data_IF_903996755703
#
_entry.id   IF_903996755703
#
_cell.length_a   1.000
_cell.length_b   1.000
_cell.length_c   1.000
_cell.angle_alpha   90.00
_cell.angle_beta   90.00
_cell.angle_gamma   90.00
#
_symmetry.space_group_name_H-M   'P 1'
#
loop_
_entity.id
_entity.type
_entity.pdbx_description
1 polymer ?
#
# COMPACT_ATOMS: atom_id res chain seq x y z
N UNK A 1 -20.39 -0.77 7.30
CA UNK A 1 -20.39 -0.61 5.70
C UNK A 1 -19.27 -1.14 5.26
N UNK A 2 -19.58 -2.15 3.98
CA UNK A 2 -18.06 -3.15 3.37
C UNK A 2 -18.32 -1.56 2.11
N UNK A 3 -17.35 -2.12 2.08
CA UNK A 3 -16.87 -1.36 1.19
C UNK A 3 -17.50 -1.79 -0.45
N UNK A 4 -17.73 -0.65 -0.64
CA UNK A 4 -18.90 -1.24 -2.11
C UNK A 4 -17.65 -2.03 -3.38
N UNK A 5 -16.59 -1.47 -3.46
CA UNK A 5 -15.76 -1.59 -4.48
C UNK A 5 -14.52 -2.00 -4.10
N UNK A 6 -13.86 -2.93 -4.16
CA UNK A 6 -12.13 -3.43 -3.86
C UNK A 6 -11.16 -2.86 -4.99
N UNK A 7 -9.92 -2.11 -4.56
CA UNK A 7 -9.15 -1.45 -4.96
C UNK A 7 -8.20 -1.76 -4.10
N UNK A 8 -6.24 -1.85 -5.15
CA UNK A 8 -5.31 -2.28 -4.45
C UNK A 8 -4.83 -1.70 -3.30
N UNK A 9 -5.15 -0.10 -3.03
CA UNK A 9 -5.14 0.47 -2.31
C UNK A 9 -6.02 -0.11 -0.76
N UNK A 10 -6.92 -0.19 -0.85
CA UNK A 10 -7.74 -1.00 0.18
C UNK A 10 -7.51 -2.38 0.51
N UNK A 11 -7.21 -3.63 -0.64
CA UNK A 11 -6.20 -4.54 -0.41
C UNK A 11 -4.96 -4.89 0.50
N UNK A 12 -3.80 -3.42 0.08
CA UNK A 12 -2.79 -3.30 0.79
C UNK A 12 -3.20 -2.92 1.95
N UNK A 13 -4.23 -2.14 2.05
CA UNK A 13 -4.60 -1.43 3.86
C UNK A 13 -4.95 -2.76 4.42
N UNK A 14 -5.99 -3.59 4.40
CA UNK A 14 -5.97 -4.79 4.43
C UNK A 14 -4.98 -5.80 4.99
N UNK A 15 -3.72 -6.39 3.92
CA UNK A 15 -2.92 -6.91 4.00
C UNK A 15 -2.34 -6.43 5.67
N UNK A 16 -2.02 -4.81 5.54
CA UNK A 16 -0.85 -4.21 6.35
C UNK A 16 -1.45 -5.00 7.62
N UNK A 17 -3.06 -4.55 7.89
CA UNK A 17 -3.92 -4.33 9.25
C UNK A 17 -3.96 -5.90 10.04
N UNK A 18 -3.95 -6.71 8.66
CA UNK A 18 -3.74 -8.22 8.90
C UNK A 18 -2.66 -8.99 9.62
N UNK A 19 -2.04 -8.52 9.24
CA UNK A 19 -0.30 -9.28 9.09
C UNK A 19 0.68 -8.00 10.28
N UNK A 20 -0.34 -7.42 10.91
CA UNK A 20 0.18 -6.30 11.51
C UNK A 20 1.70 -5.53 11.10
N UNK A 21 1.97 -5.48 9.92
CA UNK A 21 2.67 -4.66 9.39
C UNK A 21 3.07 -3.02 9.50
N UNK A 22 3.81 -2.60 9.98
CA UNK A 22 4.81 -1.04 10.04
C UNK A 22 4.81 -0.46 8.71
N UNK A 23 4.85 0.35 8.76
CA UNK A 23 5.49 0.83 7.17
C UNK A 23 6.87 0.09 6.96
N UNK A 24 7.54 0.81 7.94
CA UNK A 24 9.08 0.17 7.87
C UNK A 24 9.05 -1.81 7.24
N UNK A 25 8.11 -2.75 8.02
CA UNK A 25 8.18 -3.71 7.26
C UNK A 25 7.56 -4.17 5.81
N UNK A 26 6.56 -2.88 5.41
CA UNK A 26 6.63 -2.55 4.14
C UNK A 26 7.35 -2.82 3.02
N UNK A 27 8.18 -1.77 3.44
CA UNK A 27 9.37 -1.04 3.08
C UNK A 27 10.39 -1.97 2.57
N UNK A 28 10.29 -2.68 3.39
CA UNK A 28 11.76 -3.64 4.09
C UNK A 28 11.50 -4.93 2.68
N UNK A 29 9.90 -5.60 2.63
CA UNK A 29 9.60 -6.35 2.02
C UNK A 29 9.84 -6.02 0.46
N UNK A 30 9.29 -5.01 -0.16
CA UNK A 30 8.98 -4.21 -1.10
C UNK A 30 10.80 -4.47 -1.54
N UNK A 31 11.86 -4.02 -0.82
CA UNK A 31 13.34 -4.12 -0.95
C UNK A 31 13.16 -5.05 -1.37
N UNK A 32 13.18 -6.21 -0.79
CA UNK A 32 13.54 -7.69 -1.31
C UNK A 32 13.19 -8.15 -3.17
N UNK A 33 12.52 -7.70 -3.49
CA UNK A 33 12.04 -7.49 -4.50
C UNK A 33 12.57 -6.83 -5.61
N UNK A 34 13.67 -5.83 -4.53
CA UNK A 34 14.43 -4.83 -5.88
C UNK A 34 13.33 -3.19 -6.02
N UNK A 35 12.33 -3.64 -5.63
CA UNK A 35 11.11 -2.22 -5.54
C UNK A 35 11.13 -1.10 -4.23
N UNK A 36 11.90 -0.35 -4.46
CA UNK A 36 12.49 0.86 -3.74
C UNK A 36 11.48 1.76 -3.66
N UNK A 37 11.20 1.72 -2.29
CA UNK A 37 9.68 3.03 -1.84
C UNK A 37 10.50 3.90 -0.86
N UNK A 38 10.09 5.51 -0.76
CA UNK A 38 10.59 6.06 -0.03
C UNK A 38 9.01 6.01 1.01
N UNK A 39 9.21 6.68 1.64
CA UNK A 39 8.23 5.96 3.53
C UNK A 39 7.10 7.41 2.88
N UNK A 40 7.40 8.32 2.39
CA UNK A 40 6.17 9.20 1.69
C UNK A 40 5.66 8.83 0.61
N UNK A 41 6.18 7.96 -0.26
CA UNK A 41 5.67 7.30 -1.72
C UNK A 41 4.36 6.15 -1.47
N UNK A 42 5.04 5.04 0.05
CA UNK A 42 4.31 4.43 0.84
C UNK A 42 3.13 4.83 1.12
N UNK A 43 3.12 5.98 2.06
CA UNK A 43 2.28 6.74 3.00
C UNK A 43 0.85 7.17 1.55
N UNK A 44 1.36 7.77 0.59
CA UNK A 44 0.21 7.87 -0.35
C UNK A 44 -0.67 7.10 -0.76
N UNK A 45 -0.26 5.85 -0.73
CA UNK A 45 -1.46 4.91 -0.96
C UNK A 45 -2.08 4.79 0.23
N UNK A 46 -1.98 4.86 1.42
CA UNK A 46 -2.92 4.88 2.70
C UNK A 46 -3.81 6.12 2.67
N UNK A 47 -3.29 7.67 2.00
CA UNK A 47 -4.65 8.34 2.15
C UNK A 47 -5.72 8.31 2.04
N UNK A 48 -6.48 9.28 1.89
CA UNK A 48 -8.28 9.16 1.72
C UNK A 48 -8.04 9.33 0.43
N UNK A 49 -9.03 9.01 -0.56
CA UNK A 49 -9.74 9.77 -1.70
C UNK A 49 -9.66 11.11 -1.98
N UNK A 50 -9.23 11.89 -2.60
CA UNK A 50 -9.18 13.33 -2.64
C UNK A 50 -8.20 14.20 -1.97
N UNK A 51 -7.68 13.42 -1.47
CA UNK A 51 -6.05 14.56 -1.17
C UNK A 51 -5.24 14.65 -1.65
N UNK A 52 -4.58 15.65 -2.24
CA UNK A 52 -3.51 16.21 -2.89
C UNK A 52 -2.51 15.17 -3.14
N UNK A 53 -1.76 14.28 -1.73
CA UNK A 53 -0.97 13.29 -2.35
C UNK A 53 -1.37 11.87 -1.97
N UNK A 54 -2.15 11.93 -2.29
CA UNK A 54 -3.17 10.48 -2.63
C UNK A 54 -2.84 9.40 -3.55
N UNK A 55 -2.35 8.75 -3.78
CA UNK A 55 -1.90 8.01 -4.98
C UNK A 55 -2.35 6.79 -4.93
N UNK A 56 -3.11 6.14 -6.14
CA UNK A 56 -3.51 4.68 -6.99
C UNK A 56 -2.22 3.55 -6.54
N UNK A 57 -2.70 2.94 -5.95
CA UNK A 57 -1.94 1.40 -5.54
C UNK A 57 -2.28 0.58 -7.45
N UNK A 58 -1.05 0.68 -7.94
CA UNK A 58 -1.39 -0.21 -9.18
C UNK A 58 -0.73 -1.55 -8.87
N UNK A 59 -1.26 -1.94 -9.52
CA UNK A 59 -1.32 -3.48 -9.83
C UNK A 59 0.05 -4.21 -9.68
N UNK A 60 0.94 -3.88 -10.20
CA UNK A 60 2.14 -4.12 -10.32
C UNK A 60 2.89 -3.69 -8.72
N UNK A 61 2.38 -2.74 -8.17
CA UNK A 61 2.69 -2.53 -6.46
C UNK A 61 2.47 -3.48 -5.89
N UNK A 62 1.06 -4.10 -5.60
CA UNK A 62 0.73 -5.28 -5.21
C UNK A 62 0.97 -6.81 -5.51
N UNK A 63 1.08 -6.81 -7.02
CA UNK A 63 2.01 -7.64 -7.61
C UNK A 63 3.56 -8.18 -6.57
N UNK A 64 4.06 -7.15 -6.18
CA UNK A 64 5.69 -7.19 -5.81
C UNK A 64 5.55 -7.17 -4.39
N UNK A 65 4.38 -6.86 -4.00
CA UNK A 65 4.17 -7.22 -2.17
C UNK A 65 3.49 -8.47 -2.10
N UNK A 66 2.95 -9.02 -3.24
CA UNK A 66 2.68 -10.60 -2.59
C UNK A 66 3.02 -11.71 -3.53
#
# INVERSE_FOLDING_TARGET
MAEKELNNNIVLRKLRIALNLKDTDILALLKTVEFNFGKSELSAFFRKPGHHHYKRCQDQVLRNFL
#
